data_IF_004163500101
#
_entry.id   IF_004163500101
#
_cell.length_a   1.000
_cell.length_b   1.000
_cell.length_c   1.000
_cell.angle_alpha   90.00
_cell.angle_beta   90.00
_cell.angle_gamma   90.00
#
_symmetry.space_group_name_H-M   'P 1'
#
loop_
_entity.id
_entity.type
_entity.pdbx_description
1 polymer ?
#
# COMPACT_ATOMS: atom_id res chain seq x y z
N UNK A 1 -14.21 -0.53 0.71
CA UNK A 1 -13.84 0.51 -0.31
C UNK A 1 -13.03 1.38 0.39
N UNK A 2 -11.77 1.95 -0.25
CA UNK A 2 -11.41 3.58 0.40
C UNK A 2 -11.45 4.28 -0.64
N UNK A 3 -11.64 5.34 -1.03
CA UNK A 3 -12.33 6.52 -1.52
C UNK A 3 -11.54 7.75 -1.58
N UNK A 4 -10.92 8.34 -2.55
CA UNK A 4 -10.00 9.54 -2.61
C UNK A 4 -9.04 9.67 -1.65
N UNK A 5 -8.12 8.84 -1.87
CA UNK A 5 -7.16 8.74 -0.74
C UNK A 5 -6.49 10.10 -1.38
N UNK A 6 -6.12 10.97 -0.38
CA UNK A 6 -5.08 12.50 -0.63
C UNK A 6 -3.56 12.85 -0.08
N UNK A 7 -3.37 12.08 0.72
CA UNK A 7 -2.53 12.32 1.49
C UNK A 7 -1.68 10.83 1.56
N UNK A 8 -0.23 11.18 1.44
CA UNK A 8 0.85 9.94 2.18
C UNK A 8 1.45 10.14 2.94
N UNK A 9 2.36 9.75 3.98
CA UNK A 9 2.81 10.20 5.14
C UNK A 9 4.16 8.63 5.56
N UNK A 10 5.05 8.71 6.07
CA UNK A 10 5.52 7.95 6.57
C UNK A 10 6.09 8.04 7.85
N UNK A 11 6.07 6.70 9.28
CA UNK A 11 6.75 7.19 9.80
C UNK A 11 8.32 6.07 10.43
N UNK A 12 9.04 6.54 11.46
CA UNK A 12 10.30 6.20 11.84
C UNK A 12 10.73 4.70 11.40
N UNK A 13 9.44 4.06 11.15
CA UNK A 13 9.62 2.51 11.01
C UNK A 13 9.56 2.18 9.80
N UNK A 14 9.27 3.30 8.71
CA UNK A 14 8.75 3.22 7.58
C UNK A 14 7.64 2.59 6.64
N UNK A 15 6.76 2.65 8.17
CA UNK A 15 4.97 2.39 7.72
C UNK A 15 4.48 3.45 7.03
N UNK A 16 3.91 3.20 5.72
CA UNK A 16 2.87 4.04 4.80
C UNK A 16 1.74 4.46 5.35
N UNK A 17 1.18 5.41 5.46
CA UNK A 17 -0.11 5.85 5.97
C UNK A 17 -0.82 6.71 4.69
N UNK A 18 -2.30 6.53 4.32
CA UNK A 18 -2.78 7.39 3.68
C UNK A 18 -4.17 7.94 4.22
N UNK A 19 -4.38 8.66 4.21
CA UNK A 19 -5.71 9.36 4.65
C UNK A 19 -6.85 9.49 3.55
N UNK A 20 -8.36 9.13 3.70
CA UNK A 20 -9.26 9.75 2.69
C UNK A 20 -10.00 10.88 3.59
N UNK A 21 -10.10 12.12 2.33
CA UNK A 21 -11.11 13.33 2.73
C UNK A 21 -12.38 13.01 2.87
N UNK A 22 -13.07 12.10 1.79
CA UNK A 22 -14.42 12.17 1.72
C UNK A 22 -15.11 11.60 3.07
N UNK A 23 -16.12 11.01 3.15
CA UNK A 23 -17.18 10.35 4.06
C UNK A 23 -16.08 9.71 5.12
N UNK A 24 -15.19 8.63 4.21
CA UNK A 24 -14.59 7.96 5.55
C UNK A 24 -13.84 8.71 6.49
N UNK A 25 -13.59 9.30 6.53
CA UNK A 25 -12.63 10.08 7.58
C UNK A 25 -11.64 9.14 8.13
N UNK A 26 -10.93 8.23 7.12
CA UNK A 26 -10.01 6.92 7.51
C UNK A 26 -8.73 7.28 7.24
N UNK A 27 -8.14 6.83 8.30
CA UNK A 27 -6.15 6.22 7.92
C UNK A 27 -6.19 5.09 7.73
N UNK A 28 -5.70 4.49 6.46
CA UNK A 28 -5.01 3.24 6.46
C UNK A 28 -3.81 3.12 6.57
N UNK A 29 -3.16 2.47 6.87
CA UNK A 29 -1.85 1.68 7.57
C UNK A 29 -1.47 0.62 6.81
N UNK A 30 -0.34 0.93 6.23
CA UNK A 30 0.53 -0.20 5.57
C UNK A 30 1.77 -0.84 5.98
N UNK A 31 1.79 -1.66 6.21
CA UNK A 31 2.93 -2.21 7.50
C UNK A 31 4.13 -2.34 6.49
N UNK A 32 5.47 -2.03 6.94
CA UNK A 32 6.82 -2.06 6.24
C UNK A 32 7.31 -3.32 6.74
N UNK A 33 7.44 -4.37 5.92
CA UNK A 33 7.92 -5.63 6.57
C UNK A 33 9.14 -5.73 6.21
N UNK A 34 9.86 -5.01 5.37
CA UNK A 34 11.48 -5.12 5.29
C UNK A 34 11.53 -4.98 3.65
N UNK A 35 12.94 -4.77 3.10
CA UNK A 35 13.44 -5.01 1.72
C UNK A 35 13.63 -6.71 1.68
N UNK A 36 13.31 -7.08 0.48
CA UNK A 36 13.08 -8.47 0.13
C UNK A 36 14.22 -8.40 -1.21
N UNK A 37 15.18 -9.53 -1.64
CA UNK A 37 15.99 -9.12 -2.59
C UNK A 37 15.49 -9.49 -4.03
N UNK A 38 16.12 -8.98 -4.95
CA UNK A 38 15.23 -8.72 -6.23
C UNK A 38 14.68 -9.73 -6.92
N UNK A 39 15.40 -10.97 -6.90
CA UNK A 39 15.59 -12.53 -6.90
C UNK A 39 14.65 -13.09 -6.50
N UNK A 40 13.63 -12.55 -5.30
CA UNK A 40 12.49 -12.89 -4.53
C UNK A 40 11.64 -12.13 -4.93
N UNK A 41 11.42 -11.23 -5.77
CA UNK A 41 10.26 -10.41 -6.04
C UNK A 41 9.30 -10.83 -7.46
N UNK A 42 8.09 -11.26 -7.26
CA UNK A 42 7.61 -11.48 -8.59
C UNK A 42 7.59 -10.57 -9.43
N UNK A 43 8.50 -10.81 -10.71
CA UNK A 43 8.60 -10.14 -11.96
C UNK A 43 7.34 -9.71 -12.22
N UNK A 44 6.82 -8.71 -12.80
CA UNK A 44 5.72 -7.56 -13.41
C UNK A 44 4.74 -7.27 -12.78
N UNK A 45 4.03 -6.60 -13.16
CA UNK A 45 2.96 -5.39 -12.37
C UNK A 45 2.19 -6.05 -11.27
N UNK A 46 2.20 -5.44 -9.75
CA UNK A 46 1.57 -6.08 -9.17
C UNK A 46 0.13 -5.83 -9.07
N UNK A 47 -0.49 -5.20 -10.39
CA UNK A 47 -1.54 -5.27 -10.41
C UNK A 47 -1.82 -5.14 -12.23
N UNK A 48 -3.18 -5.78 -12.21
CA UNK A 48 -3.49 -6.79 -12.19
C UNK A 48 -2.74 -7.63 -11.79
N UNK A 49 -2.84 -8.63 -10.69
CA UNK A 49 -2.17 -9.76 -10.66
C UNK A 49 -3.30 -10.83 -10.94
N UNK A 50 -2.95 -11.41 -12.13
CA UNK A 50 -3.99 -12.27 -12.96
C UNK A 50 -4.46 -13.39 -11.82
N UNK A 51 -6.16 -13.56 -12.17
CA UNK A 51 -7.01 -14.30 -10.77
C UNK A 51 -6.51 -16.10 -11.43
N UNK A 52 -5.95 -17.00 -10.80
CA UNK A 52 -5.84 -17.96 -11.42
C UNK A 52 -7.07 -18.36 -11.14
N UNK A 53 -7.54 -18.98 -11.83
CA UNK A 53 -8.57 -19.92 -11.78
C UNK A 53 -8.40 -21.01 -11.17
#
# INVERSE_FOLDING_TARGET
MFFSPHSIATDSEGNIYTTETYEGKRVQKFLYTGLVPLQNVREGAAWPMQERN
#
